data_IF_552966371881
#
_entry.id   IF_552966371881
#
_cell.length_a   1.000
_cell.length_b   1.000
_cell.length_c   1.000
_cell.angle_alpha   90.00
_cell.angle_beta   90.00
_cell.angle_gamma   90.00
#
_symmetry.space_group_name_H-M   'P 1'
#
loop_
_entity.id
_entity.type
_entity.pdbx_description
1 polymer ?
#
# COMPACT_ATOMS: atom_id res chain seq x y z
N UNK A 1 32.34 -34.90 -26.93
CA UNK A 1 31.13 -34.12 -27.50
C UNK A 1 30.55 -34.50 -26.96
N UNK A 2 29.88 -35.65 -26.11
CA UNK A 2 28.63 -35.89 -25.55
C UNK A 2 28.83 -35.24 -23.96
N UNK A 3 30.07 -34.85 -23.30
CA UNK A 3 30.67 -34.44 -22.04
C UNK A 3 30.22 -32.74 -22.23
N UNK A 4 30.95 -32.36 -23.19
CA UNK A 4 30.84 -31.16 -23.87
C UNK A 4 29.02 -30.54 -23.85
N UNK A 5 28.54 -31.21 -24.54
CA UNK A 5 26.93 -31.01 -24.33
C UNK A 5 25.95 -31.21 -23.21
N UNK A 6 26.84 -31.88 -22.46
CA UNK A 6 26.09 -32.01 -20.79
C UNK A 6 26.72 -30.80 -19.75
N UNK A 7 27.64 -30.21 -20.22
CA UNK A 7 28.05 -29.25 -19.43
C UNK A 7 27.69 -27.98 -19.84
N UNK A 8 27.45 -28.12 -20.92
CA UNK A 8 26.51 -26.93 -21.29
C UNK A 8 25.45 -26.55 -21.10
N UNK A 9 24.59 -27.78 -21.64
CA UNK A 9 22.99 -27.89 -21.12
C UNK A 9 22.81 -27.40 -19.01
N UNK A 10 23.91 -27.95 -18.70
CA UNK A 10 23.68 -28.01 -17.23
C UNK A 10 24.02 -26.18 -16.70
N UNK A 11 25.22 -25.86 -17.50
CA UNK A 11 25.21 -24.34 -17.56
C UNK A 11 23.92 -23.60 -17.46
N UNK A 12 23.35 -23.49 -18.72
CA UNK A 12 22.45 -23.16 -19.45
C UNK A 12 21.11 -22.91 -18.33
N UNK A 13 20.68 -24.32 -17.41
CA UNK A 13 19.73 -24.30 -16.89
C UNK A 13 20.30 -23.69 -15.47
N UNK A 14 21.34 -23.53 -14.84
CA UNK A 14 21.69 -22.80 -13.95
C UNK A 14 21.61 -21.47 -14.39
N UNK A 15 21.45 -20.46 -15.36
CA UNK A 15 21.64 -19.38 -15.78
C UNK A 15 19.67 -18.98 -15.43
N UNK A 16 18.92 -19.78 -16.05
CA UNK A 16 17.33 -20.20 -15.55
C UNK A 16 16.66 -19.91 -14.27
N UNK A 17 17.93 -19.84 -12.98
CA UNK A 17 17.72 -20.63 -11.72
C UNK A 17 17.93 -18.79 -11.10
N UNK A 18 18.89 -18.03 -11.65
CA UNK A 18 19.60 -17.62 -11.29
C UNK A 18 18.33 -15.95 -10.83
N UNK A 19 17.14 -16.21 -11.21
CA UNK A 19 16.01 -15.27 -11.06
C UNK A 19 15.55 -15.17 -9.72
N UNK A 20 16.13 -15.87 -9.10
CA UNK A 20 15.11 -16.38 -7.45
C UNK A 20 15.81 -14.67 -6.76
N UNK A 21 16.68 -13.86 -6.75
CA UNK A 21 17.20 -12.95 -5.82
C UNK A 21 17.05 -11.23 -6.28
N UNK A 22 15.95 -10.74 -7.13
CA UNK A 22 15.68 -9.59 -7.89
C UNK A 22 14.99 -8.49 -7.12
N UNK A 23 14.61 -8.81 -5.90
CA UNK A 23 14.47 -7.84 -4.81
C UNK A 23 14.18 -8.72 -3.43
N UNK A 24 14.99 -8.49 -2.76
CA UNK A 24 15.28 -9.50 -1.36
C UNK A 24 15.40 -8.07 -0.32
N UNK A 25 15.20 -6.56 -0.66
CA UNK A 25 14.65 -5.62 0.21
C UNK A 25 16.18 -5.19 0.88
N UNK A 26 17.47 -5.26 0.49
CA UNK A 26 18.65 -5.06 0.86
C UNK A 26 19.09 -3.44 -0.09
N UNK A 27 18.93 -3.54 -0.85
CA UNK A 27 19.15 -2.06 -1.97
C UNK A 27 18.10 -0.79 -1.87
N UNK A 28 18.51 0.16 -0.55
CA UNK A 28 18.01 1.20 -0.87
C UNK A 28 18.29 2.41 -1.35
N UNK A 29 17.14 3.12 -2.10
CA UNK A 29 18.05 4.24 -2.78
C UNK A 29 17.93 5.52 -1.99
N UNK A 30 17.50 5.37 -0.58
CA UNK A 30 17.52 6.30 0.41
C UNK A 30 17.39 5.35 1.59
N UNK A 31 17.64 6.30 2.80
CA UNK A 31 17.47 5.48 3.76
C UNK A 31 15.69 5.17 4.52
N UNK A 32 15.43 4.02 4.44
CA UNK A 32 13.79 3.70 4.31
C UNK A 32 13.29 3.57 3.30
N UNK A 33 13.56 3.58 1.88
CA UNK A 33 13.77 3.42 0.97
C UNK A 33 13.80 2.57 0.28
N UNK A 34 13.35 1.06 0.43
CA UNK A 34 14.26 -0.21 -0.51
C UNK A 34 13.45 -0.87 -1.60
N UNK A 35 12.28 -0.63 -1.78
CA UNK A 35 11.47 -1.01 -2.85
C UNK A 35 11.94 -0.92 -4.64
N UNK A 36 11.89 -2.42 -4.65
CA UNK A 36 12.20 -2.02 -6.20
C UNK A 36 11.02 -3.25 -7.05
N UNK A 37 10.79 -3.39 -8.43
CA UNK A 37 10.07 -3.57 -9.37
C UNK A 37 10.71 -5.41 -9.26
N UNK A 38 10.23 -6.29 -9.22
CA UNK A 38 10.59 -7.64 -9.73
C UNK A 38 11.00 -7.46 -11.36
N UNK A 39 11.59 -8.54 -11.75
CA UNK A 39 12.23 -8.53 -12.65
C UNK A 39 10.82 -9.03 -13.82
N UNK A 40 10.53 -8.49 -14.99
CA UNK A 40 9.04 -8.60 -15.75
C UNK A 40 7.94 -7.44 -15.13
N UNK A 41 8.20 -6.31 -14.37
CA UNK A 41 7.23 -6.06 -13.61
C UNK A 41 7.77 -4.50 -13.75
N UNK A 42 6.57 -3.47 -14.07
CA UNK A 42 7.38 -2.49 -14.44
C UNK A 42 7.35 -1.18 -12.94
N UNK A 43 8.14 -0.30 -12.84
CA UNK A 43 8.48 0.34 -11.39
C UNK A 43 7.10 1.37 -11.44
N UNK A 44 6.34 1.76 -12.46
CA UNK A 44 5.20 2.25 -12.03
C UNK A 44 4.03 1.72 -12.83
N UNK A 45 2.77 1.76 -11.50
CA UNK A 45 1.54 1.12 -12.18
C UNK A 45 0.60 1.69 -13.49
N UNK A 46 0.90 3.29 -13.14
CA UNK A 46 -0.23 3.49 -13.73
C UNK A 46 0.15 3.77 -15.55
N UNK A 47 -0.94 3.02 -15.87
CA UNK A 47 -0.93 3.03 -17.74
C UNK A 47 -0.89 1.37 -17.93
N UNK A 48 -0.36 0.39 -16.86
CA UNK A 48 0.04 -0.76 -17.28
C UNK A 48 -1.19 -1.72 -17.20
N UNK A 49 -0.62 -3.17 -17.60
CA UNK A 49 -1.27 -3.98 -16.94
C UNK A 49 -1.77 -4.29 -15.65
N UNK A 50 -1.38 -3.66 -14.58
CA UNK A 50 -1.44 -3.54 -13.46
C UNK A 50 -1.96 -2.38 -12.65
N UNK A 51 -2.27 -1.46 -13.51
CA UNK A 51 -3.03 -0.27 -13.14
C UNK A 51 -4.32 -0.66 -12.12
N UNK A 52 -4.56 0.05 -10.72
CA UNK A 52 -5.28 -0.12 -10.08
C UNK A 52 -6.73 0.62 -10.79
N UNK A 53 -6.51 1.32 -11.16
CA UNK A 53 -7.27 3.02 -11.36
C UNK A 53 -8.34 2.90 -10.25
N UNK A 54 -8.28 3.40 -9.23
CA UNK A 54 -8.59 3.73 -8.36
C UNK A 54 -9.86 5.36 -8.34
N UNK A 55 -11.08 5.05 -8.18
CA UNK A 55 -11.71 6.08 -8.09
C UNK A 55 -11.66 7.28 -6.97
N UNK A 56 -10.82 8.35 -7.19
CA UNK A 56 -10.74 9.38 -6.22
C UNK A 56 -12.16 9.68 -5.23
N UNK A 57 -13.27 9.90 -5.54
CA UNK A 57 -14.21 9.76 -4.60
C UNK A 57 -13.94 8.65 -3.87
N UNK A 58 -13.81 7.03 -3.83
CA UNK A 58 -13.88 6.18 -2.85
C UNK A 58 -12.77 6.40 -1.62
N UNK A 59 -11.56 6.44 -2.69
CA UNK A 59 -10.20 7.11 -1.52
C UNK A 59 -10.69 8.26 -0.36
N UNK A 60 -11.20 9.21 -1.11
CA UNK A 60 -11.49 10.07 0.04
C UNK A 60 -12.76 9.46 1.22
N UNK A 61 -13.82 8.71 0.45
CA UNK A 61 -14.89 8.70 1.83
C UNK A 61 -14.25 8.06 3.11
N UNK A 62 -12.87 7.71 3.21
CA UNK A 62 -12.32 7.33 4.58
C UNK A 62 -12.16 8.79 5.55
N UNK A 63 -11.81 9.62 4.65
CA UNK A 63 -10.95 11.27 5.21
C UNK A 63 -12.50 11.52 5.70
N UNK A 64 -13.63 12.10 4.83
CA UNK A 64 -14.67 12.33 5.10
C UNK A 64 -15.35 11.65 6.51
N UNK A 65 -15.56 10.18 6.53
CA UNK A 65 -16.16 10.07 7.51
C UNK A 65 -15.33 10.42 8.75
N UNK A 66 -14.26 10.43 8.74
CA UNK A 66 -13.63 10.58 9.55
C UNK A 66 -14.03 11.85 10.28
N UNK A 67 -13.84 13.34 9.51
CA UNK A 67 -14.43 14.67 9.44
C UNK A 67 -15.45 14.71 10.20
N UNK A 68 -17.16 13.61 9.87
CA UNK A 68 -17.77 13.67 9.96
C UNK A 68 -18.32 13.51 11.77
N UNK A 69 -17.21 12.54 11.86
CA UNK A 69 -16.87 11.96 13.48
C UNK A 69 -16.27 12.62 14.26
N UNK A 70 -15.24 13.25 13.88
CA UNK A 70 -14.94 14.23 14.82
C UNK A 70 -15.84 15.71 14.68
N UNK A 71 -16.73 16.26 14.07
CA UNK A 71 -17.57 17.28 14.04
C UNK A 71 -18.48 16.72 15.10
N UNK A 72 -19.02 15.72 15.16
CA UNK A 72 -20.46 14.63 16.12
C UNK A 72 -19.60 14.38 17.28
N UNK A 73 -17.92 14.20 17.57
CA UNK A 73 -17.40 13.75 18.52
C UNK A 73 -17.13 15.48 19.71
N UNK A 74 -16.57 16.75 18.72
CA UNK A 74 -16.56 18.10 19.53
C UNK A 74 -18.10 18.28 19.84
N UNK A 75 -18.94 18.39 18.99
CA UNK A 75 -20.47 18.69 19.64
C UNK A 75 -20.83 18.30 21.06
N UNK A 76 -20.39 16.86 21.50
CA UNK A 76 -20.68 16.33 22.06
C UNK A 76 -19.66 16.69 23.70
N UNK A 77 -19.05 16.51 23.70
CA UNK A 77 -17.55 17.01 24.33
C UNK A 77 -18.21 18.38 24.86
N UNK A 78 -18.38 19.30 23.93
CA UNK A 78 -18.81 20.61 23.93
C UNK A 78 -20.12 20.69 25.29
N UNK A 79 -21.42 20.58 24.66
CA UNK A 79 -22.28 19.98 25.21
C UNK A 79 -22.32 19.65 26.59
N UNK A 80 -20.92 18.21 26.75
CA UNK A 80 -20.58 17.84 27.88
C UNK A 80 -20.08 18.89 29.06
N UNK A 81 -18.90 20.01 28.45
CA UNK A 81 -18.47 20.80 29.19
C UNK A 81 -19.48 21.80 29.67
N UNK A 82 -20.60 21.76 28.76
CA UNK A 82 -21.54 23.11 29.16
C UNK A 82 -22.25 22.76 30.29
N UNK A 83 -22.47 21.33 30.06
CA UNK A 83 -24.21 21.21 31.18
C UNK A 83 -23.09 19.93 32.27
N UNK A 84 -22.52 19.29 31.62
CA UNK A 84 -22.01 18.26 33.24
C UNK A 84 -22.62 16.78 32.28
N UNK A 85 -23.37 16.73 31.57
CA UNK A 85 -24.46 15.65 31.00
C UNK A 85 -23.91 15.48 30.10
N UNK A 86 -23.48 14.55 29.63
CA UNK A 86 -22.68 13.17 28.84
C UNK A 86 -24.15 13.26 27.68
N UNK A 87 -24.56 13.66 26.10
CA UNK A 87 -25.32 13.19 25.49
C UNK A 87 -25.36 12.24 24.22
N UNK A 88 -25.32 11.40 23.87
CA UNK A 88 -24.63 10.88 22.60
C UNK A 88 -24.85 11.16 21.00
N UNK A 89 -26.32 11.00 20.98
CA UNK A 89 -27.33 11.40 19.73
C UNK A 89 -27.03 12.85 19.79
N UNK A 90 -26.48 13.29 18.63
CA UNK A 90 -26.12 14.59 18.43
C UNK A 90 -27.24 15.70 18.43
N UNK A 91 -28.51 15.08 17.45
CA UNK A 91 -29.92 15.78 17.62
C UNK A 91 -30.21 16.05 18.57
N UNK A 92 -30.15 15.70 19.60
CA UNK A 92 -30.62 15.36 20.78
C UNK A 92 -29.66 16.75 21.60
N UNK A 93 -28.53 17.18 20.80
CA UNK A 93 -27.70 18.25 21.46
C UNK A 93 -28.56 19.45 20.84
N UNK A 94 -29.33 20.50 21.65
CA UNK A 94 -29.39 22.18 21.13
C UNK A 94 -28.52 23.28 20.97
#
# INVERSE_FOLDING_TARGET
>A
MKKTLLLSAAGFAVSLSSSVMAYDGTNCKEPGVCWEPKPGFPEKVAGSKYDPKHDPNELNKQAQSIKEMEARNQKRTEHLSKTGRFVYDVEEIN
#
